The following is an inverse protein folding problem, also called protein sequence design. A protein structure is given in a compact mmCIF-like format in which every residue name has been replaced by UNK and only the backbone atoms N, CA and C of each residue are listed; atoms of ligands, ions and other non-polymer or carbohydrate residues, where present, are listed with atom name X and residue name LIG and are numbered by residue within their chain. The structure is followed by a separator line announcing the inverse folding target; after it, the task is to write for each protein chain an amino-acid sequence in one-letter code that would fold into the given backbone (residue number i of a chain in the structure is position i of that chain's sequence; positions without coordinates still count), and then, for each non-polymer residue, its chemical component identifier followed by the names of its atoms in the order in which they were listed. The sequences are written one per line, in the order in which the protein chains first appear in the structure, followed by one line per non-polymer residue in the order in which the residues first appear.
data_IF_797383350190
#
_entry.id   IF_797383350190
#
_cell.length_a   1.000
_cell.length_b   1.000
_cell.length_c   1.000
_cell.angle_alpha   90.00
_cell.angle_beta   90.00
_cell.angle_gamma   90.00
#
_symmetry.space_group_name_H-M   'P 1'
#
loop_
_entity.id
_entity.type
_entity.pdbx_description
1 polymer ?
#
# COMPACT_ATOMS: atom_id res chain seq x y z
N UNK A 1 8.08 -11.47 19.14
CA UNK A 1 8.19 -10.75 17.83
C UNK A 1 7.90 -11.23 16.39
N UNK A 2 7.19 -11.02 15.45
CA UNK A 2 6.74 -12.17 14.42
C UNK A 2 8.53 -12.48 13.59
N UNK A 3 8.22 -13.11 13.58
CA UNK A 3 9.40 -13.95 12.43
C UNK A 3 8.95 -13.41 11.28
N UNK A 4 10.62 -13.24 10.34
CA UNK A 4 10.29 -12.94 8.57
C UNK A 4 9.16 -13.02 7.78
N UNK A 5 9.09 -14.69 8.63
CA UNK A 5 7.91 -15.38 7.35
C UNK A 5 6.40 -15.17 7.90
N UNK A 6 6.12 -14.04 9.09
CA UNK A 6 5.12 -14.30 9.59
C UNK A 6 4.99 -12.13 8.98
N UNK A 7 5.80 -11.84 9.36
CA UNK A 7 5.80 -10.15 8.73
C UNK A 7 6.13 -10.12 7.10
N UNK A 8 6.21 -11.01 6.24
CA UNK A 8 5.86 -10.99 4.82
C UNK A 8 4.15 -11.86 4.67
N UNK A 9 3.80 -12.57 5.99
CA UNK A 9 2.46 -13.14 5.54
C UNK A 9 1.03 -11.75 5.70
N UNK A 10 1.81 -10.88 6.63
CA UNK A 10 1.21 -9.95 7.54
C UNK A 10 0.92 -9.07 6.12
N UNK A 11 2.02 -8.26 5.45
CA UNK A 11 1.98 -7.12 4.46
C UNK A 11 1.05 -7.89 3.29
N UNK A 12 1.54 -8.94 3.26
CA UNK A 12 0.91 -10.28 1.89
C UNK A 12 -0.79 -9.96 2.01
N UNK A 13 -1.18 -10.36 3.40
CA UNK A 13 -2.81 -10.03 3.44
C UNK A 13 -3.26 -8.86 3.08
N UNK A 14 -2.66 -7.78 3.61
CA UNK A 14 -3.02 -6.21 3.24
C UNK A 14 -3.17 -6.41 1.62
N UNK A 15 -2.08 -7.00 1.22
CA UNK A 15 -2.06 -6.05 -0.43
C UNK A 15 -3.44 -7.24 -0.93
N UNK A 16 -3.40 -8.60 -0.60
CA UNK A 16 -4.27 -9.34 -0.81
C UNK A 16 -5.39 -8.88 -1.01
N UNK A 17 -6.37 -8.83 0.38
CA UNK A 17 -7.84 -7.99 -0.04
C UNK A 17 -7.71 -6.46 -0.42
N UNK A 18 -6.57 -5.97 -0.72
CA UNK A 18 -6.50 -4.78 -1.63
C UNK A 18 -6.91 -4.91 -3.20
N UNK A 19 -6.15 -6.43 -3.51
CA UNK A 19 -6.31 -6.77 -4.62
C UNK A 19 -7.61 -7.33 -5.13
N UNK A 20 -8.20 -7.59 -4.26
CA UNK A 20 -9.90 -8.97 -4.10
C UNK A 20 -10.92 -7.16 -4.21
N UNK A 21 -10.68 -6.45 -3.70
CA UNK A 21 -11.49 -5.23 -3.69
C UNK A 21 -11.25 -4.32 -5.15
N UNK A 22 -9.90 -4.29 -5.87
CA UNK A 22 -9.82 -3.84 -7.08
C UNK A 22 -10.26 -4.81 -8.31
N UNK A 23 -10.32 -5.86 -7.79
CA UNK A 23 -10.12 -6.95 -9.32
C UNK A 23 -12.43 -6.84 -9.47
N UNK A 24 -12.39 -6.48 -7.78
CA UNK A 24 -14.23 -6.64 -8.06
C UNK A 24 -14.98 -5.21 -8.42
N UNK A 25 -13.62 -4.09 -8.41
CA UNK A 25 -14.14 -2.74 -9.23
C UNK A 25 -13.55 -3.17 -10.64
N UNK A 26 -12.64 -3.67 -11.21
CA UNK A 26 -12.26 -3.62 -12.33
C UNK A 26 -13.44 -4.50 -13.40
N UNK A 27 -13.77 -5.35 -12.59
CA UNK A 27 -14.99 -6.79 -13.63
C UNK A 27 -16.25 -6.12 -13.34
N UNK A 28 -16.73 -5.34 -12.89
CA UNK A 28 -18.09 -4.34 -12.53
C UNK A 28 -18.22 -3.36 -13.84
N UNK A 29 -19.48 -3.60 -14.13
CA UNK A 29 -20.24 -2.48 -15.21
C UNK A 29 -21.33 -1.90 -14.95
N UNK A 30 -21.72 -2.71 -13.27
CA UNK A 30 -23.47 -2.38 -12.79
C UNK A 30 -22.75 -1.45 -10.82
N UNK A 31 -21.91 -1.71 -10.82
CA UNK A 31 -21.65 -1.72 -9.23
C UNK A 31 -22.32 -0.11 -8.40
N UNK A 32 -22.34 1.02 -9.80
CA UNK A 32 -22.71 2.18 -9.00
C UNK A 32 -24.18 2.22 -8.53
N UNK A 33 -24.98 0.97 -8.96
CA UNK A 33 -26.85 1.23 -8.18
C UNK A 33 -26.87 0.05 -7.15
N UNK A 34 -26.07 -0.37 -6.89
CA UNK A 34 -25.66 -1.27 -5.50
C UNK A 34 -25.70 -0.90 -4.31
N UNK A 35 -26.43 -0.66 -3.26
CA UNK A 35 -26.23 -0.34 -1.71
C UNK A 35 -26.08 -1.52 -1.12
N UNK A 36 -25.01 -1.27 -0.15
CA UNK A 36 -24.50 -2.03 1.01
C UNK A 36 -25.80 -2.20 1.72
N UNK A 37 -26.25 -3.39 1.82
CA UNK A 37 -27.13 -3.53 3.68
C UNK A 37 -26.55 -3.21 4.67
N UNK A 38 -27.34 -2.24 5.01
CA UNK A 38 -26.61 -1.56 6.30
C UNK A 38 -25.30 -0.54 6.65
N UNK A 39 -25.49 0.00 4.80
CA UNK A 39 -24.29 1.27 4.39
C UNK A 39 -25.04 1.95 4.29
N UNK A 40 -24.19 3.15 4.06
CA UNK A 40 -24.50 4.29 3.61
C UNK A 40 -23.73 4.83 2.22
N UNK A 41 -22.73 3.89 1.49
CA UNK A 41 -22.21 3.29 1.27
C UNK A 41 -22.63 2.80 -0.55
N UNK A 42 -22.70 3.40 -1.74
CA UNK A 42 -22.96 1.94 -2.85
C UNK A 42 -21.36 1.50 -3.19
N UNK A 43 -21.50 0.31 -3.78
CA UNK A 43 -20.73 -1.03 -3.63
C UNK A 43 -19.41 -0.30 -4.35
N UNK A 44 -19.06 0.44 -5.45
CA UNK A 44 -18.69 0.64 -5.92
C UNK A 44 -17.76 1.64 -5.05
N UNK A 45 -17.75 2.50 -4.03
CA UNK A 45 -17.42 3.76 -3.51
C UNK A 45 -16.91 2.60 -2.00
N UNK A 46 -18.03 1.50 -1.09
CA UNK A 46 -17.21 0.75 -0.62
C UNK A 46 -15.98 0.10 -1.26
N UNK A 47 -15.61 -0.28 -2.08
CA UNK A 47 -14.82 -1.14 -2.40
C UNK A 47 -13.52 -0.39 -3.04
N UNK A 48 -13.78 1.24 -3.34
CA UNK A 48 -12.75 1.72 -4.13
C UNK A 48 -12.08 2.50 -2.12
N UNK A 49 -13.14 2.60 -1.78
CA UNK A 49 -12.29 2.95 -0.03
C UNK A 49 -11.56 1.82 0.67
N UNK A 50 -12.36 0.30 0.53
CA UNK A 50 -11.83 -0.36 0.67
C UNK A 50 -10.32 -0.92 0.23
N UNK A 51 -9.88 -0.80 -1.32
CA UNK A 51 -9.04 -1.29 -1.76
C UNK A 51 -7.62 0.16 -1.13
N UNK A 52 -7.92 1.08 -0.92
CA UNK A 52 -7.06 2.12 -0.58
C UNK A 52 -6.81 2.02 0.38
N UNK A 53 -7.65 1.71 1.92
CA UNK A 53 -7.57 1.60 2.83
C UNK A 53 -6.61 0.14 2.94
N UNK A 54 -6.58 -0.89 2.31
CA UNK A 54 -5.47 -1.89 2.17
C UNK A 54 -4.49 -1.51 1.84
N UNK A 55 -4.15 -0.36 0.73
CA UNK A 55 -3.03 -0.36 0.24
C UNK A 55 -2.30 0.43 1.22
N UNK A 56 -2.84 1.32 2.22
CA UNK A 56 -2.36 1.88 3.16
C UNK A 56 -1.66 1.15 4.03
N UNK A 57 -2.64 0.11 4.26
CA UNK A 57 -1.84 -0.94 5.51
C UNK A 57 -0.39 -1.98 5.28
N UNK A 58 -0.82 -2.07 3.74
CA UNK A 58 0.62 -2.95 3.15
C UNK A 58 1.60 -1.80 2.98
N UNK A 59 1.21 -0.62 2.40
CA UNK A 59 2.55 0.01 2.85
C UNK A 59 3.45 0.71 4.23
N UNK A 60 2.39 0.50 5.19
CA UNK A 60 3.05 0.74 6.49
C UNK A 60 3.41 -0.69 7.07
N UNK A 61 3.22 -1.87 6.65
CA UNK A 61 3.35 -3.34 6.74
C UNK A 61 4.51 -3.53 6.69
N UNK A 62 4.82 -3.01 4.74
CA UNK A 62 6.04 -3.63 3.95
C UNK A 62 7.00 -2.94 4.67
N UNK A 63 6.75 -1.57 4.44
CA UNK A 63 8.23 -0.68 5.01
C UNK A 63 8.34 -0.78 6.41
N UNK A 64 7.45 -1.17 7.43
CA UNK A 64 8.31 -2.00 8.44
C UNK A 64 9.10 -3.23 8.57
N UNK A 65 8.30 -3.95 8.13
CA UNK A 65 9.33 -5.21 7.63
C UNK A 65 10.67 -5.09 6.81
N UNK A 66 10.56 -4.17 6.26
CA UNK A 66 11.95 -3.66 5.20
C UNK A 66 12.67 -2.96 6.23
N UNK A 67 12.38 -2.44 7.11
CA UNK A 67 13.15 -1.56 8.66
C UNK A 67 13.35 -2.94 9.53
N UNK A 68 12.99 -4.01 9.76
CA UNK A 68 13.73 -5.49 10.78
C UNK A 68 14.38 -6.00 9.83
N UNK A 69 14.14 -6.13 8.55
CA UNK A 69 15.09 -6.81 7.76
C UNK A 69 16.60 -5.68 7.52
N UNK A 70 16.51 -4.89 7.83
CA UNK A 70 17.80 -4.12 7.62
C UNK A 70 18.53 -3.99 9.12
N UNK A 71 17.70 -3.94 10.27
CA UNK A 71 18.58 -4.14 11.41
C UNK A 71 18.61 -5.74 11.34
N UNK A 72 18.07 -6.32 10.97
CA UNK A 72 18.72 -7.97 11.56
C UNK A 72 19.83 -8.37 10.05
N UNK A 73 20.24 -7.72 9.29
CA UNK A 73 21.20 -7.60 8.40
C UNK A 73 22.29 -7.02 9.15
N UNK A 74 22.52 -5.90 10.17
CA UNK A 74 23.09 -5.01 10.54
C UNK A 74 23.43 -4.19 9.73
N UNK A 75 22.62 -3.92 8.86
CA UNK A 75 22.55 -2.58 8.15
C UNK A 75 22.56 -1.18 8.95
N UNK A 76 21.79 -1.26 9.64
CA UNK A 76 21.46 -0.22 10.46
C UNK A 76 21.27 -0.69 12.60
N UNK A 77 21.40 0.12 13.33
CA UNK A 77 21.60 -0.01 14.59
C UNK A 77 19.96 0.17 15.00
N UNK A 78 19.85 -0.61 16.29
CA UNK A 78 18.78 -0.46 16.93
C UNK A 78 17.58 0.87 17.02
N UNK A 79 19.02 1.85 17.56
CA UNK A 79 18.51 3.11 17.84
C UNK A 79 17.84 3.76 16.85
N UNK A 80 18.44 3.54 15.33
CA UNK A 80 17.95 4.31 14.22
C UNK A 80 16.82 3.58 13.72
N UNK A 81 16.67 2.34 14.10
CA UNK A 81 15.37 1.15 13.64
C UNK A 81 14.30 2.34 14.37
N UNK A 82 14.30 2.47 15.69
CA UNK A 82 13.11 3.04 16.46
C UNK A 82 13.03 4.19 16.04
N UNK A 83 13.61 5.08 15.74
CA UNK A 83 13.60 6.17 15.27
C UNK A 83 12.72 6.43 14.18
N UNK A 84 13.10 5.54 13.69
CA UNK A 84 12.13 5.23 12.10
C UNK A 84 10.83 4.94 12.01
N UNK A 85 10.64 3.85 12.71
CA UNK A 85 9.46 2.87 13.14
C UNK A 85 8.51 3.89 13.47
N UNK A 86 8.19 4.89 13.93
CA UNK A 86 6.97 5.75 14.27
C UNK A 86 6.66 6.96 13.11
N UNK A 87 7.89 6.57 12.12
CA UNK A 87 7.51 7.78 11.15
C UNK A 87 6.02 6.99 9.95
N UNK A 88 5.24 7.76 9.54
CA UNK A 88 4.26 7.08 8.75
C UNK A 88 4.69 6.39 7.92
N UNK A 89 4.43 5.54 6.74
CA UNK A 89 4.63 4.65 5.94
C UNK A 89 5.17 5.39 4.81
N UNK A 90 4.67 6.81 4.15
CA UNK A 90 5.06 7.20 3.03
C UNK A 90 6.02 7.69 3.59
N UNK A 91 5.98 8.76 4.92
CA UNK A 91 7.69 8.78 5.36
C UNK A 91 8.89 8.07 5.17
N UNK A 92 8.40 6.72 5.91
CA UNK A 92 9.60 5.31 5.73
C UNK A 92 9.27 4.89 4.53
N UNK A 93 8.79 4.72 2.89
CA UNK A 93 8.99 4.83 1.87
C UNK A 93 9.95 5.32 1.55
N UNK A 94 9.65 7.37 1.74
CA UNK A 94 10.76 8.27 1.04
C UNK A 94 12.47 7.91 1.36
N UNK A 95 12.48 7.21 2.91
CA UNK A 95 13.74 7.54 3.17
C UNK A 95 14.42 5.97 3.09
N UNK A 96 13.76 4.64 3.31
CA UNK A 96 14.50 3.58 2.69
C UNK A 96 15.13 3.11 2.56
N UNK A 97 15.74 3.90 0.86
CA UNK A 97 16.61 3.73 0.06
C UNK A 97 17.99 4.36 0.75
N UNK A 98 17.48 5.30 1.33
CA UNK A 98 18.99 5.93 1.95
C UNK A 98 19.20 5.51 3.45
N UNK A 99 18.32 4.89 4.19
CA UNK A 99 18.44 4.11 5.19
C UNK A 99 19.24 2.75 5.07
N UNK A 100 19.08 2.31 3.92
CA UNK A 100 20.08 1.03 3.41
C UNK A 100 21.20 1.72 2.57
N UNK A 101 21.67 2.59 2.97
CA UNK A 101 23.10 3.09 1.92
C UNK A 101 22.78 2.93 0.32
N UNK A 102 21.24 3.73 0.47
CA UNK A 102 21.32 3.95 -1.48
C UNK A 102 21.64 5.19 -1.98
N UNK A 103 21.99 6.06 -2.44
CA UNK A 103 21.82 6.71 -3.26
C UNK A 103 20.79 7.29 -4.52
N UNK A 104 19.92 6.40 -3.90
CA UNK A 104 18.63 6.67 -5.29
C UNK A 104 17.47 7.62 -4.21
N UNK A 105 17.13 8.36 -4.80
CA UNK A 105 15.92 9.32 -4.12
C UNK A 105 14.88 8.87 -4.85
N UNK A 106 13.61 8.66 -3.63
CA UNK A 106 12.00 8.53 -4.56
C UNK A 106 11.77 9.72 -4.78
N UNK A 107 11.06 10.08 -5.89
CA UNK A 107 10.49 11.14 -6.49
C UNK A 107 9.14 11.13 -6.23
N UNK A 108 7.99 11.48 -5.37
CA UNK A 108 6.60 11.69 -5.00
C UNK A 108 5.79 12.69 -5.87
N UNK A 109 6.58 13.48 -7.05
CA UNK A 109 5.38 13.78 -7.75
C UNK A 109 6.06 13.12 -9.20
N UNK A 110 6.68 12.15 -9.32
CA UNK A 110 6.47 11.15 -10.47
C UNK A 110 5.85 9.90 -10.61
N UNK A 111 5.28 9.31 -10.83
CA UNK A 111 4.81 7.86 -11.20
C UNK A 111 5.95 6.57 -11.56
N UNK A 112 6.40 5.65 -10.38
CA UNK A 112 4.57 5.30 -10.01
C UNK A 112 4.44 5.64 -8.14
N UNK A 113 5.57 6.55 -7.80
CA UNK A 113 5.98 6.71 -6.14
C UNK A 113 4.65 8.27 -5.98
N UNK A 114 4.33 8.53 -6.70
CA UNK A 114 3.09 9.70 -6.27
C UNK A 114 2.03 8.95 -6.06
N UNK A 115 1.66 7.44 -6.33
CA UNK A 115 0.73 6.49 -5.77
C UNK A 115 0.70 6.27 -4.39
N UNK A 116 2.12 6.63 -3.62
CA UNK A 116 2.30 6.06 -2.24
C UNK A 116 1.71 7.60 -1.79
N UNK A 117 2.12 8.55 -2.23
CA UNK A 117 1.80 9.78 -1.95
C UNK A 117 -0.06 9.95 -1.17
N UNK A 118 -0.73 9.97 -2.60
CA UNK A 118 -1.64 10.03 -2.65
C UNK A 118 -2.66 8.95 -2.03
N UNK A 119 -2.31 7.32 -2.01
CA UNK A 119 -2.97 6.25 -1.31
C UNK A 119 -2.93 7.12 0.31
N UNK A 120 -1.84 7.39 0.87
CA UNK A 120 -1.79 8.13 2.33
C UNK A 120 -2.78 9.39 2.53
N UNK A 121 -2.84 10.27 1.65
CA UNK A 121 -3.37 11.14 1.49
C UNK A 121 -4.62 10.77 1.83
N UNK A 122 -5.28 9.82 0.69
CA UNK A 122 -6.81 9.38 1.23
C UNK A 122 -7.16 8.46 2.63
N UNK A 123 -6.20 7.99 2.73
CA UNK A 123 -5.57 7.52 4.00
C UNK A 123 -6.17 8.09 5.55
N UNK A 124 -5.40 9.34 4.78
CA UNK A 124 -5.22 10.37 6.18
C UNK A 124 -6.80 10.83 6.79
N UNK A 125 -7.48 11.30 5.33
CA UNK A 125 -8.97 11.52 4.85
C UNK A 125 -10.07 10.43 5.44
N UNK A 126 -9.70 9.43 5.25
CA UNK A 126 -10.67 7.72 5.99
C UNK A 126 -10.78 7.83 7.37
N UNK A 127 -9.26 8.45 7.80
CA UNK A 127 -9.42 7.75 9.55
C UNK A 127 -9.46 8.89 9.84
N UNK A 128 -9.29 10.09 9.73
CA UNK A 128 -9.42 11.44 10.62
C UNK A 128 -11.25 11.79 10.95
N UNK A 129 -11.76 10.98 9.86
CA UNK A 129 -13.53 11.09 9.76
C UNK A 129 -14.06 12.71 10.33
N UNK A 130 -13.18 13.50 9.83
CA UNK A 130 -13.44 15.49 10.24
C UNK A 130 -14.83 15.68 9.20
N UNK A 131 -15.62 14.85 8.56
CA UNK A 131 -16.06 15.67 7.63
C UNK A 131 -18.03 14.71 7.31
N UNK A 132 -18.81 16.21 7.11
CA UNK A 132 -20.05 14.90 6.84
C UNK A 132 -20.46 13.99 5.98
N UNK A 133 -21.08 13.24 6.31
CA UNK A 133 -21.68 12.34 5.40
C UNK A 133 -21.14 11.85 3.86
N UNK A 134 -22.11 13.54 3.07
CA UNK A 134 -21.70 13.60 1.98
C UNK A 134 -20.50 14.00 1.72
N UNK A 135 -20.14 14.68 2.36
CA UNK A 135 -18.33 15.39 2.07
C UNK A 135 -17.39 14.09 2.12
N UNK A 136 -17.48 12.81 2.68
CA UNK A 136 -16.83 11.59 2.75
C UNK A 136 -17.38 11.24 1.97
N UNK A 137 -18.21 10.99 1.07
CA UNK A 137 -18.43 10.12 -0.22
C UNK A 137 -17.60 10.90 -0.87
N UNK A 138 -17.99 12.19 -1.47
CA UNK A 138 -16.98 13.19 -2.53
C UNK A 138 -15.52 12.99 -2.63
N UNK A 139 -15.21 11.98 -1.38
CA UNK A 139 -13.47 12.14 -1.21
C UNK A 139 -12.97 10.65 -1.47
N UNK A 140 -14.07 9.56 -1.57
CA UNK A 140 -13.17 8.57 -2.08
C UNK A 140 -13.20 8.49 -3.30
N UNK A 141 -12.30 8.03 -3.93
CA UNK A 141 -11.63 8.49 -5.09
C UNK A 141 -12.93 7.05 -6.08
N UNK A 142 -12.81 7.74 -7.18
CA UNK A 142 -13.65 6.52 -8.44
C UNK A 142 -12.90 5.70 -8.66
N UNK A 143 -13.23 4.70 -9.51
CA UNK A 143 -13.08 3.33 -9.90
C UNK A 143 -11.45 3.44 -11.20
N UNK A 144 -11.84 4.25 -11.71
CA UNK A 144 -10.64 4.69 -12.71
C UNK A 144 -9.45 4.35 -11.83
N UNK A 145 -9.48 6.09 -10.78
CA UNK A 145 -8.75 6.45 -10.14
C UNK A 145 -8.33 5.38 -9.11
N UNK A 146 -9.48 4.30 -8.53
CA UNK A 146 -8.50 3.18 -7.58
C UNK A 146 -7.58 2.43 -8.59
N UNK A 147 -8.52 2.04 -9.36
CA UNK A 147 -7.45 0.88 -10.10
C UNK A 147 -6.18 1.49 -10.60
N UNK A 148 -6.03 3.05 -10.95
CA UNK A 148 -4.83 3.59 -11.19
C UNK A 148 -3.65 3.61 -9.79
N UNK A 149 -4.06 3.63 -8.52
CA UNK A 149 -3.48 4.05 -7.59
C UNK A 149 -3.32 2.32 -7.14
N UNK A 150 -4.17 1.41 -7.20
CA UNK A 150 -3.51 -0.21 -7.11
C UNK A 150 -2.71 -0.59 -8.39
N UNK A 151 -2.78 -0.40 -8.98
CA UNK A 151 -1.34 -0.56 -10.18
C UNK A 151 -0.37 0.53 -9.91
N UNK A 152 0.01 1.35 -9.68
CA UNK A 152 0.56 2.23 -9.45
C UNK A 152 1.66 1.89 -8.60
N UNK A 153 0.91 1.19 -7.36
CA UNK A 153 1.74 0.74 -6.25
C UNK A 153 2.26 -0.15 -6.21
N UNK A 154 1.41 -1.47 -7.10
CA UNK A 154 2.53 -2.56 -7.34
C UNK A 154 3.81 -1.84 -8.00
N UNK A 155 3.36 -1.58 -9.32
CA UNK A 155 4.82 -0.86 -9.57
C UNK A 155 5.89 -0.31 -8.80
N UNK A 156 5.28 0.73 -7.96
CA UNK A 156 6.53 1.52 -6.89
C UNK A 156 6.89 0.48 -6.33
N UNK A 157 6.45 -0.48 -5.60
CA UNK A 157 6.65 -2.29 -5.00
C UNK A 157 7.83 -2.60 -5.37
N UNK A 158 7.46 -3.08 -6.72
CA UNK A 158 8.77 -3.52 -7.67
C UNK A 158 10.22 -2.51 -7.34
N UNK A 159 9.90 -1.01 -8.02
CA UNK A 159 10.78 -0.31 -8.07
C UNK A 159 11.70 -0.10 -6.88
N UNK A 160 11.13 -0.19 -5.44
CA UNK A 160 11.55 0.41 -4.63
C UNK A 160 12.56 -1.40 -4.24
N UNK A 161 12.07 -2.34 -4.22
CA UNK A 161 12.91 -3.35 -4.55
C UNK A 161 14.14 -3.41 -5.27
N UNK A 162 13.88 -2.97 -6.38
CA UNK A 162 15.00 -2.92 -7.42
C UNK A 162 16.26 -2.21 -6.76
N UNK A 163 15.42 -0.34 -6.09
CA UNK A 163 16.52 0.25 -5.77
C UNK A 163 17.12 0.03 -4.22
N UNK A 164 16.69 -1.32 -3.66
CA UNK A 164 16.93 -1.98 -2.29
C UNK A 164 17.86 -2.66 -2.99
N UNK A 165 18.08 -3.29 -4.19
CA UNK A 165 19.25 -4.57 -4.25
C UNK A 165 18.16 -5.69 -4.55
N UNK A 166 17.12 -5.80 -4.17
CA UNK A 166 16.93 -6.79 -4.15
C UNK A 166 16.28 -7.67 -5.78
N UNK A 167 17.19 -8.39 -6.01
CA UNK A 167 16.77 -9.09 -7.47
C UNK A 167 16.46 -10.17 -6.85
N UNK A 168 14.84 -10.22 -6.58
CA UNK A 168 14.55 -11.21 -6.84
C UNK A 168 14.02 -11.42 -8.37
N UNK A 169 14.36 -12.72 -9.17
CA UNK A 169 14.03 -13.06 -10.12
C UNK A 169 12.68 -12.63 -10.36
N UNK A 170 12.18 -12.01 -11.50
CA UNK A 170 10.80 -11.82 -11.79
C UNK A 170 9.43 -12.44 -11.29
N UNK A 171 9.98 -13.93 -11.35
CA UNK A 171 9.48 -14.81 -10.36
C UNK A 171 8.55 -14.86 -9.10
N UNK A 172 9.20 -13.87 -8.30
CA UNK A 172 9.17 -13.81 -6.81
C UNK A 172 7.62 -13.08 -6.40
N UNK A 173 7.88 -12.16 -6.86
CA UNK A 173 6.35 -10.87 -6.76
C UNK A 173 5.39 -11.61 -7.77
N UNK A 174 5.84 -11.77 -9.08
CA UNK A 174 4.85 -12.43 -9.92
C UNK A 174 4.14 -14.31 -9.04
N UNK A 175 5.29 -14.67 -8.58
CA UNK A 175 4.81 -16.17 -7.91
C UNK A 175 4.06 -15.85 -6.68
N UNK A 176 4.24 -14.44 -5.62
CA UNK A 176 3.34 -14.05 -4.46
C UNK A 176 2.01 -13.72 -5.52
N UNK A 177 2.21 -13.01 -6.22
CA UNK A 177 0.07 -12.56 -7.29
C UNK A 177 -0.12 -13.95 -7.79
N UNK A 178 0.53 -14.36 -8.02
CA UNK A 178 0.58 -15.94 -8.82
C UNK A 178 -0.38 -16.61 -8.00
N UNK A 179 0.27 -16.90 -6.63
CA UNK A 179 -0.43 -17.51 -5.39
C UNK A 179 -1.64 -16.90 -4.93
N UNK A 180 -2.12 -16.05 -5.58
CA UNK A 180 -3.11 -14.90 -5.03
C UNK A 180 -4.41 -15.23 -6.10
N UNK A 181 -4.14 -16.57 -7.38
CA UNK A 181 -5.11 -16.99 -7.88
C UNK A 181 -5.64 -18.16 -6.85
N UNK A 182 -5.81 -17.71 -5.63
CA UNK A 182 -7.15 -18.99 -5.28
C UNK A 182 -8.18 -18.39 -5.00
#
# INVERSE_FOLDING_TARGET
MANEIDRVKIWNSYLCEAHKFASKLKNSNDLDCMELKGGTLLLEEHYSLMTILHLALAIEARTNHLLFELKEKGTINIDLRESVEYLNGKRKWAILPRIAGKETIIDFDTMPHKSIKEIYKYRDRFVHVLYSKEDFIEKIPDKSETIGLYNNFIEAMWNLNEILGRVESNESGLSAMKRLKV
#
